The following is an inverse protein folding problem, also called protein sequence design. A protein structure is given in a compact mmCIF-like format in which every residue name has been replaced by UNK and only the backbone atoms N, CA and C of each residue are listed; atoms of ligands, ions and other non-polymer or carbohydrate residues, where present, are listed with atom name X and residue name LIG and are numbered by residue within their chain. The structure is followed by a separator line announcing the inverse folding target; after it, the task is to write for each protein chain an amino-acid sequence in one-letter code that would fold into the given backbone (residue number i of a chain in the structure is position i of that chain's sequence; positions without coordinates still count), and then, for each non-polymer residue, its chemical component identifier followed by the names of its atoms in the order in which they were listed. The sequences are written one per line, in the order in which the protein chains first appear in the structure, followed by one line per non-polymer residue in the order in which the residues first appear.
data_IF_214846934358
#
_entry.id   IF_214846934358
#
_cell.length_a   1.000
_cell.length_b   1.000
_cell.length_c   1.000
_cell.angle_alpha   90.00
_cell.angle_beta   90.00
_cell.angle_gamma   90.00
#
_symmetry.space_group_name_H-M   'P 1'
#
loop_
_entity.id
_entity.type
_entity.pdbx_description
1 polymer ?
#
# COMPACT_ATOMS: atom_id res chain seq x y z
N UNK A 1 -3.25 71.35 68.82
CA UNK A 1 -1.83 71.04 67.99
C UNK A 1 -1.78 69.30 67.94
N UNK A 2 -2.67 68.81 67.11
CA UNK A 2 -2.49 67.39 66.78
C UNK A 2 -1.72 66.94 65.49
N UNK A 3 -0.88 66.44 66.06
CA UNK A 3 0.43 65.63 65.07
C UNK A 3 0.04 64.70 64.06
N UNK A 4 0.98 65.28 62.80
CA UNK A 4 0.24 64.74 61.48
C UNK A 4 1.99 63.94 61.08
N UNK A 5 1.94 62.77 61.89
CA UNK A 5 3.80 62.29 61.51
C UNK A 5 3.51 60.96 61.27
N UNK A 6 2.69 59.90 60.92
CA UNK A 6 2.73 58.59 61.13
C UNK A 6 1.89 57.70 59.99
N UNK A 7 2.32 58.39 58.77
CA UNK A 7 0.89 57.33 57.43
C UNK A 7 1.92 57.33 56.30
N UNK A 8 3.09 57.26 56.32
CA UNK A 8 3.79 57.30 54.70
C UNK A 8 4.89 56.45 54.66
N UNK A 9 5.62 55.09 55.73
CA UNK A 9 5.93 54.35 55.69
C UNK A 9 5.21 52.73 55.00
N UNK A 10 3.85 52.60 55.33
CA UNK A 10 3.25 51.31 54.80
C UNK A 10 2.66 50.95 53.25
N UNK A 11 3.12 51.75 52.28
CA UNK A 11 3.14 51.92 50.88
C UNK A 11 3.70 51.39 49.73
N UNK A 12 4.89 51.65 50.18
CA UNK A 12 6.21 51.51 49.90
C UNK A 12 6.47 49.65 49.93
N UNK A 13 6.20 49.01 50.62
CA UNK A 13 6.58 48.25 51.28
C UNK A 13 5.85 47.32 50.42
N UNK A 14 4.45 47.14 50.18
CA UNK A 14 3.51 46.44 49.42
C UNK A 14 3.27 46.52 47.67
N UNK A 15 3.79 47.35 47.41
CA UNK A 15 4.06 47.52 45.64
C UNK A 15 5.45 47.00 45.22
N UNK A 16 6.22 46.81 46.22
CA UNK A 16 7.34 46.20 45.68
C UNK A 16 7.16 44.58 45.79
N UNK A 17 6.68 43.68 46.83
CA UNK A 17 6.50 42.99 46.89
C UNK A 17 5.17 42.25 45.64
N UNK A 18 4.22 43.10 45.33
CA UNK A 18 3.24 42.42 44.58
C UNK A 18 3.75 42.82 42.76
N UNK A 19 4.92 43.49 42.74
CA UNK A 19 5.84 43.51 41.52
C UNK A 19 6.32 42.52 41.34
N UNK A 20 7.26 42.25 42.57
CA UNK A 20 7.83 40.77 42.41
C UNK A 20 7.35 39.64 42.29
N UNK A 21 6.09 38.85 42.62
CA UNK A 21 5.67 38.05 42.58
C UNK A 21 4.91 37.88 41.52
N UNK A 22 4.73 39.12 41.00
CA UNK A 22 3.79 39.13 39.12
C UNK A 22 4.62 38.67 38.18
N UNK A 23 5.88 39.33 38.25
CA UNK A 23 7.37 38.89 37.27
C UNK A 23 7.83 37.33 37.34
N UNK A 24 7.65 36.86 38.65
CA UNK A 24 8.13 35.48 38.69
C UNK A 24 6.60 34.60 38.31
N UNK A 25 5.79 34.95 38.54
CA UNK A 25 4.51 34.01 37.58
C UNK A 25 4.46 33.95 35.74
N UNK A 26 5.06 35.28 35.94
CA UNK A 26 4.88 35.86 34.01
C UNK A 26 6.20 35.03 33.37
N UNK A 27 7.16 35.04 34.70
CA UNK A 27 8.15 33.90 34.00
C UNK A 27 8.12 32.91 33.80
N UNK A 28 7.46 32.54 34.75
CA UNK A 28 7.20 30.62 35.05
C UNK A 28 6.11 29.98 33.85
N UNK A 29 5.24 31.11 33.53
CA UNK A 29 4.38 30.67 32.26
C UNK A 29 4.80 30.91 31.00
N UNK A 30 5.80 31.72 30.83
CA UNK A 30 7.10 32.05 29.75
C UNK A 30 7.28 30.91 29.34
N UNK A 31 7.95 30.18 30.52
CA UNK A 31 9.29 28.92 30.37
C UNK A 31 8.22 27.66 30.11
N UNK A 32 6.80 27.67 30.86
CA UNK A 32 6.29 26.59 30.71
C UNK A 32 5.52 26.63 29.07
N UNK A 33 5.48 27.84 28.57
CA UNK A 33 5.10 27.73 26.98
C UNK A 33 6.07 27.34 26.06
N UNK A 34 7.84 27.98 26.42
CA UNK A 34 8.46 27.47 25.51
C UNK A 34 9.07 25.99 25.82
N UNK A 35 8.38 25.10 26.83
CA UNK A 35 8.92 23.94 27.13
C UNK A 35 7.96 23.23 26.37
N UNK A 36 6.57 24.07 26.68
CA UNK A 36 5.47 23.00 25.50
C UNK A 36 5.49 23.51 24.34
N UNK A 37 6.42 23.97 23.41
CA UNK A 37 6.64 24.42 22.21
C UNK A 37 7.99 23.07 21.84
N UNK A 38 8.86 23.30 23.07
CA UNK A 38 10.02 22.26 22.56
C UNK A 38 9.20 20.66 22.49
N UNK A 39 8.45 20.55 23.48
CA UNK A 39 7.35 19.04 23.24
C UNK A 39 6.74 18.96 22.62
N UNK A 40 5.83 19.93 21.56
CA UNK A 40 5.41 19.40 20.78
C UNK A 40 6.26 19.56 19.40
N UNK A 41 7.37 20.46 19.26
CA UNK A 41 8.51 20.19 18.48
C UNK A 41 9.04 18.67 17.72
N UNK A 42 9.31 18.31 19.14
CA UNK A 42 10.40 16.90 19.32
C UNK A 42 8.95 16.19 18.87
N UNK A 43 7.93 16.42 19.27
CA UNK A 43 6.56 15.01 19.09
C UNK A 43 6.42 15.26 17.44
N UNK A 44 6.37 16.16 17.11
CA UNK A 44 6.22 16.38 15.16
C UNK A 44 7.20 15.92 14.66
N UNK A 45 8.64 16.30 15.21
CA UNK A 45 9.79 15.38 14.08
C UNK A 45 9.89 14.44 15.02
N UNK A 46 9.65 13.60 15.90
CA UNK A 46 9.37 11.89 15.78
C UNK A 46 7.97 11.37 15.29
N UNK A 47 7.31 12.06 14.91
CA UNK A 47 5.88 11.61 14.28
C UNK A 47 6.56 11.74 12.64
N UNK A 48 7.62 12.78 12.02
CA UNK A 48 7.84 12.53 11.14
C UNK A 48 9.31 12.10 10.54
N UNK A 49 10.19 11.90 11.80
CA UNK A 49 10.78 10.52 11.46
C UNK A 49 10.37 9.04 11.46
N UNK A 50 9.42 8.24 12.14
CA UNK A 50 9.17 7.52 12.30
C UNK A 50 7.92 7.14 10.61
N UNK A 51 7.61 8.41 10.17
CA UNK A 51 6.76 8.49 8.72
C UNK A 51 7.90 8.11 7.50
N UNK A 52 8.99 8.43 7.98
CA UNK A 52 9.90 8.06 6.87
C UNK A 52 10.59 6.45 6.16
N UNK A 53 10.22 6.45 4.73
CA UNK A 53 10.30 5.30 4.48
C UNK A 53 11.74 4.62 4.56
N UNK A 54 11.83 2.81 4.21
CA UNK A 54 13.20 2.52 4.55
C UNK A 54 13.70 3.06 3.82
N UNK A 55 15.13 3.23 3.36
CA UNK A 55 16.55 3.21 2.13
C UNK A 55 15.92 2.04 1.45
N UNK A 56 15.79 2.51 0.03
CA UNK A 56 15.59 1.73 -1.43
C UNK A 56 17.11 1.01 -1.24
N UNK A 57 16.70 -0.17 -1.35
CA UNK A 57 17.63 -1.25 -2.01
C UNK A 57 18.25 -0.99 -3.41
N UNK A 58 19.62 -0.69 -3.75
CA UNK A 58 19.94 -0.74 -4.93
C UNK A 58 19.65 -1.79 -5.44
N UNK A 59 19.76 -1.41 -7.33
CA UNK A 59 19.82 -2.24 -8.37
C UNK A 59 21.14 -3.23 -8.17
N UNK A 60 21.93 -3.48 -7.22
CA UNK A 60 23.50 -3.83 -6.88
C UNK A 60 23.18 -4.74 -5.88
N UNK A 61 21.95 -5.10 -4.94
CA UNK A 61 22.12 -5.46 -3.70
C UNK A 61 22.22 -7.14 -4.27
N UNK A 62 22.55 -7.93 -3.46
CA UNK A 62 22.40 -9.55 -3.60
C UNK A 62 20.97 -9.64 -3.96
N UNK A 63 20.97 -10.73 -4.90
CA UNK A 63 19.67 -11.22 -6.15
C UNK A 63 18.74 -11.65 -5.34
N UNK A 64 19.06 -12.04 -3.63
CA UNK A 64 18.04 -12.33 -2.73
C UNK A 64 17.80 -11.42 -1.71
N UNK A 65 17.94 -10.36 -2.30
CA UNK A 65 17.26 -8.88 -1.40
C UNK A 65 15.88 -8.21 -2.41
N UNK A 66 15.03 -7.97 -1.90
CA UNK A 66 14.07 -7.01 -2.90
C UNK A 66 14.59 -5.91 -2.74
N UNK A 67 14.75 -5.03 -4.33
CA UNK A 67 15.35 -4.12 -4.86
C UNK A 67 14.24 -3.22 -5.67
N UNK A 68 13.79 -2.54 -4.74
CA UNK A 68 12.70 -1.27 -5.67
C UNK A 68 13.10 -1.07 -7.36
N UNK A 69 14.65 -0.19 -7.08
CA UNK A 69 15.63 -0.42 -8.33
C UNK A 69 15.49 -1.05 -9.48
N UNK A 70 14.76 -2.51 -8.81
CA UNK A 70 15.31 -3.86 -10.37
C UNK A 70 13.66 -3.80 -10.50
N UNK A 71 12.88 -3.32 -9.39
CA UNK A 71 11.71 -3.75 -9.66
C UNK A 71 11.00 -2.21 -10.68
N UNK A 72 11.37 -0.91 -10.30
CA UNK A 72 11.03 -0.01 -11.23
C UNK A 72 11.98 0.07 -12.95
N UNK A 73 12.58 -0.99 -13.03
CA UNK A 73 13.12 -1.29 -14.33
C UNK A 73 11.95 -2.01 -14.86
N UNK A 74 11.34 -3.04 -14.21
CA UNK A 74 10.50 -4.03 -14.70
C UNK A 74 9.15 -2.86 -15.33
N UNK A 75 8.77 -1.86 -14.01
CA UNK A 75 7.65 -1.08 -14.10
C UNK A 75 8.17 -0.51 -15.40
N UNK A 76 8.93 0.30 -15.49
CA UNK A 76 9.45 1.07 -17.01
C UNK A 76 8.67 0.28 -18.33
N UNK A 77 9.02 -0.88 -18.43
CA UNK A 77 9.01 -1.70 -19.38
C UNK A 77 7.44 -2.08 -19.73
N UNK A 78 6.74 -2.60 -18.51
CA UNK A 78 5.60 -2.85 -18.61
C UNK A 78 4.14 -1.58 -18.72
N UNK A 79 4.73 -0.20 -18.06
CA UNK A 79 3.82 0.80 -18.24
C UNK A 79 4.37 1.93 -19.28
N UNK A 80 4.12 1.23 -20.31
CA UNK A 80 4.83 2.51 -22.01
C UNK A 80 3.88 3.24 -21.87
N UNK A 81 3.62 4.37 -23.32
CA UNK A 81 2.46 4.99 -23.36
C UNK A 81 1.42 4.51 -23.66
N UNK A 82 1.60 3.45 -23.63
CA UNK A 82 -0.08 2.64 -24.33
C UNK A 82 -0.59 1.99 -23.58
N UNK A 83 -1.45 2.42 -23.04
CA UNK A 83 -2.68 1.58 -22.25
C UNK A 83 -2.68 -0.06 -22.81
N UNK A 84 -2.89 -0.50 -21.38
CA UNK A 84 -3.26 -2.38 -21.35
C UNK A 84 -4.21 -2.49 -21.21
N UNK A 85 -5.37 -2.34 -21.89
CA UNK A 85 -6.67 -2.56 -21.28
C UNK A 85 -6.64 -4.18 -21.71
N UNK A 86 -8.11 -4.84 -21.40
CA UNK A 86 -8.19 -6.33 -21.94
C UNK A 86 -8.44 -6.25 -23.22
N UNK A 87 -7.15 -7.60 -24.12
CA UNK A 87 -8.03 -7.90 -25.34
C UNK A 87 -6.74 -6.78 -25.78
N UNK A 88 -6.21 -6.31 -25.36
CA UNK A 88 -5.12 -4.78 -26.01
C UNK A 88 -3.89 -5.80 -26.90
N UNK A 89 -3.38 -4.97 -27.43
CA UNK A 89 -2.14 -5.82 -28.05
C UNK A 89 -0.95 -5.82 -26.99
N UNK A 90 -0.73 -4.63 -26.51
CA UNK A 90 -0.14 -3.83 -25.93
C UNK A 90 -0.57 -5.23 -24.09
N UNK A 91 -1.25 -5.35 -23.69
CA UNK A 91 -1.82 -6.36 -22.76
C UNK A 91 -1.04 -7.56 -22.95
N UNK A 92 -1.09 -8.13 -24.49
CA UNK A 92 -0.48 -9.60 -24.77
C UNK A 92 0.86 -9.42 -24.39
N UNK A 93 1.57 -7.97 -24.97
CA UNK A 93 2.72 -7.70 -24.67
C UNK A 93 3.34 -7.66 -23.22
N UNK A 94 2.74 -7.10 -22.25
CA UNK A 94 2.79 -7.25 -20.41
C UNK A 94 2.45 -8.60 -19.89
N UNK A 95 1.65 -9.26 -20.60
CA UNK A 95 1.64 -11.02 -19.87
C UNK A 95 2.94 -11.81 -20.69
N UNK A 96 3.22 -11.31 -22.12
CA UNK A 96 4.29 -12.14 -22.71
C UNK A 96 5.62 -11.59 -21.50
N UNK A 97 5.50 -10.98 -21.07
CA UNK A 97 7.03 -10.13 -20.67
C UNK A 97 6.67 -10.99 -18.70
N UNK A 98 5.60 -11.32 -18.29
CA UNK A 98 5.01 -11.93 -16.91
C UNK A 98 5.72 -13.19 -16.91
N UNK A 99 5.33 -13.89 -18.20
CA UNK A 99 5.44 -15.12 -18.58
C UNK A 99 7.15 -15.26 -18.39
N UNK A 100 7.76 -14.62 -19.51
CA UNK A 100 9.51 -15.07 -19.44
C UNK A 100 9.87 -14.59 -18.06
N UNK A 101 9.88 -13.58 -17.32
CA UNK A 101 10.24 -12.77 -16.51
C UNK A 101 10.12 -13.84 -15.27
N UNK A 102 8.97 -14.53 -14.70
CA UNK A 102 8.81 -15.49 -13.89
C UNK A 102 9.24 -16.94 -14.06
N UNK A 103 9.56 -17.37 -15.46
CA UNK A 103 10.26 -18.70 -15.82
C UNK A 103 11.18 -18.32 -15.66
N UNK A 104 11.96 -17.10 -15.75
CA UNK A 104 13.50 -17.21 -15.48
C UNK A 104 14.00 -16.81 -14.14
N UNK A 105 12.71 -16.59 -13.81
CA UNK A 105 12.47 -16.49 -11.82
C UNK A 105 12.72 -17.35 -11.13
N UNK A 106 12.57 -19.17 -12.19
CA UNK A 106 12.02 -20.61 -11.62
C UNK A 106 11.11 -21.12 -11.23
N UNK A 107 10.06 -19.94 -11.45
CA UNK A 107 8.60 -20.14 -11.31
C UNK A 107 7.94 -21.14 -12.07
N UNK A 108 7.08 -21.80 -11.74
CA UNK A 108 6.22 -22.76 -12.79
C UNK A 108 4.88 -21.92 -13.59
N UNK A 109 5.07 -21.49 -14.17
CA UNK A 109 4.06 -20.36 -15.05
C UNK A 109 3.33 -21.34 -16.48
N UNK A 110 1.80 -20.75 -16.01
CA UNK A 110 0.58 -20.68 -16.82
C UNK A 110 -0.11 -19.36 -17.12
N UNK A 111 -0.55 -19.90 -18.15
CA UNK A 111 -1.55 -18.57 -18.63
C UNK A 111 -3.12 -19.22 -18.91
N UNK A 112 -3.87 -18.71 -17.83
CA UNK A 112 -5.22 -19.33 -17.25
C UNK A 112 -6.14 -18.57 -18.69
N UNK A 113 -6.49 -19.22 -19.62
CA UNK A 113 -7.51 -18.54 -20.20
C UNK A 113 -8.64 -18.57 -20.24
N UNK A 114 -9.54 -17.93 -19.98
CA UNK A 114 -11.14 -18.21 -20.05
C UNK A 114 -11.64 -17.24 -20.33
N UNK A 115 -13.51 -17.25 -19.84
CA UNK A 115 -14.56 -16.44 -19.74
C UNK A 115 -14.52 -15.78 -18.32
N UNK A 116 -13.95 -14.71 -17.89
CA UNK A 116 -13.92 -13.97 -17.11
C UNK A 116 -15.70 -13.42 -16.67
N UNK A 117 -16.49 -13.53 -15.98
CA UNK A 117 -17.70 -12.75 -15.59
C UNK A 117 -17.85 -12.73 -13.90
N UNK A 118 -18.31 -11.07 -13.86
CA UNK A 118 -19.24 -10.76 -12.42
C UNK A 118 -20.22 -10.36 -12.73
N UNK A 119 -21.40 -10.06 -12.00
CA UNK A 119 -22.24 -9.24 -11.99
C UNK A 119 -22.15 -8.35 -10.10
N UNK A 120 -21.97 -7.09 -10.93
CA UNK A 120 -22.21 -5.98 -9.70
C UNK A 120 -24.22 -5.03 -9.59
N UNK A 121 -24.84 -5.12 -9.07
CA UNK A 121 -26.00 -4.06 -8.75
C UNK A 121 -27.10 -4.29 -9.84
N UNK A 122 -26.81 -6.02 -10.47
CA UNK A 122 -27.72 -6.55 -11.61
C UNK A 122 -27.07 -6.09 -13.00
N UNK A 123 -25.62 -5.79 -13.09
CA UNK A 123 -24.98 -5.21 -14.18
C UNK A 123 -23.97 -6.73 -13.79
N UNK A 124 -23.84 -7.40 -15.52
CA UNK A 124 -22.97 -8.68 -15.51
C UNK A 124 -21.81 -8.32 -16.61
N UNK A 125 -20.61 -8.01 -16.19
CA UNK A 125 -19.70 -7.73 -17.09
C UNK A 125 -19.03 -9.30 -17.29
N UNK A 126 -18.33 -9.44 -18.57
CA UNK A 126 -17.85 -10.64 -19.10
C UNK A 126 -17.55 -10.27 -20.18
N UNK A 127 -15.62 -11.03 -19.96
CA UNK A 127 -14.69 -11.16 -21.12
C UNK A 127 -13.88 -12.19 -21.09
N UNK A 128 -13.24 -11.97 -22.23
CA UNK A 128 -11.87 -13.51 -21.93
C UNK A 128 -10.80 -12.44 -21.46
N UNK A 129 -10.35 -13.23 -20.59
CA UNK A 129 -9.14 -13.04 -19.51
C UNK A 129 -7.65 -13.79 -19.88
N UNK A 130 -6.69 -13.34 -20.14
CA UNK A 130 -5.39 -14.03 -19.87
C UNK A 130 -4.26 -13.88 -18.40
N UNK A 131 -4.92 -14.47 -17.18
CA UNK A 131 -4.79 -14.72 -16.44
C UNK A 131 -3.20 -14.51 -16.68
N UNK A 132 -1.85 -14.91 -15.65
CA UNK A 132 -0.59 -15.23 -15.64
C UNK A 132 -0.46 -15.66 -14.26
N UNK A 133 -0.38 -16.88 -14.03
CA UNK A 133 -0.28 -17.51 -13.01
C UNK A 133 0.85 -18.43 -12.65
N UNK A 134 1.66 -17.86 -11.47
CA UNK A 134 3.11 -18.40 -11.26
C UNK A 134 2.77 -18.90 -10.17
N UNK A 135 3.47 -20.54 -9.61
CA UNK A 135 3.34 -21.10 -8.79
C UNK A 135 5.02 -21.62 -7.89
N UNK A 136 5.21 -21.09 -6.85
CA UNK A 136 6.35 -21.63 -6.03
C UNK A 136 6.15 -22.85 -5.37
N UNK A 137 6.39 -24.28 -5.77
CA UNK A 137 5.94 -25.07 -4.76
C UNK A 137 6.74 -24.81 -2.91
N UNK A 138 6.21 -25.49 -2.25
CA UNK A 138 5.88 -25.25 -0.97
C UNK A 138 7.23 -26.67 -0.52
N UNK A 139 7.71 -26.65 0.33
CA UNK A 139 8.71 -27.81 0.62
C UNK A 139 7.79 -28.80 1.74
N UNK A 140 6.68 -28.18 2.69
CA UNK A 140 5.87 -28.72 3.24
C UNK A 140 4.42 -28.21 3.44
N UNK A 141 4.20 -28.06 2.65
CA UNK A 141 2.56 -27.33 2.42
C UNK A 141 1.84 -27.73 3.35
N UNK A 142 0.69 -26.73 3.84
CA UNK A 142 -0.04 -26.96 4.87
C UNK A 142 -0.82 -25.96 4.51
N UNK A 143 -0.85 -25.27 3.35
CA UNK A 143 -1.71 -24.05 2.76
C UNK A 143 -1.14 -23.30 1.42
N UNK A 144 -1.15 -22.58 0.97
CA UNK A 144 -0.90 -21.40 0.10
C UNK A 144 -0.67 -19.69 0.76
N UNK A 145 -0.22 -18.66 0.11
CA UNK A 145 -0.14 -17.66 0.21
C UNK A 145 0.08 -17.29 -1.23
N UNK A 146 -1.31 -16.08 -1.72
CA UNK A 146 -1.40 -15.72 -2.91
C UNK A 146 -1.30 -14.48 -3.17
N UNK A 147 -0.41 -14.07 -3.83
CA UNK A 147 0.11 -12.59 -4.20
C UNK A 147 -0.87 -12.32 -5.20
N UNK A 148 -1.34 -11.24 -5.48
CA UNK A 148 -2.43 -10.89 -6.26
C UNK A 148 -2.24 -9.09 -6.65
N UNK A 149 -2.41 -9.17 -7.64
CA UNK A 149 -2.60 -7.21 -8.77
C UNK A 149 -2.76 -7.77 -10.08
N UNK A 150 -3.33 -6.90 -10.93
CA UNK A 150 -3.89 -6.61 -12.04
C UNK A 150 -2.57 -5.79 -12.59
N UNK A 151 -3.01 -6.68 -14.36
CA UNK A 151 -1.93 -5.89 -14.89
C UNK A 151 -2.69 -5.33 -16.70
N UNK A 152 -3.78 -5.20 -16.68
CA UNK A 152 -4.43 -4.49 -17.19
C UNK A 152 -5.06 -2.86 -17.33
N UNK A 153 -5.59 -2.32 -17.78
CA UNK A 153 -5.83 -0.65 -17.50
C UNK A 153 -6.80 -0.48 -17.45
N UNK A 154 -7.27 0.31 -17.49
CA UNK A 154 -8.18 1.63 -17.71
C UNK A 154 -8.21 1.95 -19.70
N UNK A 155 -9.03 2.04 -20.48
CA UNK A 155 -8.67 2.98 -21.58
C UNK A 155 -7.93 4.22 -21.50
N UNK A 156 -7.35 4.22 -21.97
CA UNK A 156 -6.21 6.21 -21.52
C UNK A 156 -5.27 6.41 -20.77
N UNK A 157 -5.57 5.17 -20.19
CA UNK A 157 -4.43 5.15 -18.30
C UNK A 157 -3.35 4.50 -18.99
N UNK A 158 -1.87 4.69 -18.89
CA UNK A 158 -1.00 3.98 -19.04
C UNK A 158 -0.59 2.93 -17.86
N UNK A 159 -1.14 3.37 -16.70
CA UNK A 159 -1.31 2.25 -15.46
C UNK A 159 0.15 1.89 -14.64
N UNK A 160 0.85 3.14 -14.49
CA UNK A 160 1.82 2.91 -14.06
C UNK A 160 2.09 2.30 -12.21
N UNK A 161 0.89 3.07 -11.45
CA UNK A 161 0.76 3.25 -10.25
C UNK A 161 -0.41 1.67 -10.21
N UNK A 162 -1.32 1.77 -11.10
CA UNK A 162 -2.69 1.11 -10.92
C UNK A 162 -2.44 0.01 -11.98
N UNK A 163 -2.03 -0.86 -11.85
CA UNK A 163 -1.55 -1.82 -11.09
C UNK A 163 0.15 -2.65 -11.26
N UNK A 164 0.61 -1.53 -12.64
CA UNK A 164 1.65 -2.00 -12.36
C UNK A 164 2.72 -2.11 -11.94
N UNK A 165 2.65 -1.20 -10.74
CA UNK A 165 3.67 -1.05 -9.68
C UNK A 165 3.38 -2.09 -8.73
N UNK A 166 2.59 -2.34 -8.24
CA UNK A 166 2.28 -4.04 -7.99
C UNK A 166 2.88 -4.97 -8.46
N UNK A 167 2.55 -5.30 -10.08
CA UNK A 167 3.12 -6.21 -10.59
C UNK A 167 4.56 -6.57 -10.57
N UNK A 168 5.08 -4.95 -10.71
CA UNK A 168 6.55 -5.06 -10.51
C UNK A 168 7.32 -5.51 -9.77
N UNK A 169 6.73 -4.73 -8.02
CA UNK A 169 7.15 -5.41 -7.27
C UNK A 169 6.66 -7.06 -6.97
N UNK A 170 5.60 -7.43 -7.35
CA UNK A 170 5.97 -9.46 -7.44
C UNK A 170 6.56 -9.41 -8.51
N UNK A 171 7.31 -9.15 -9.10
CA UNK A 171 8.28 -9.71 -10.36
C UNK A 171 9.72 -9.58 -9.38
N UNK A 172 9.70 -8.59 -8.58
CA UNK A 172 11.07 -9.12 -7.84
C UNK A 172 10.79 -9.37 -6.69
N UNK A 173 9.97 -9.55 -6.09
CA UNK A 173 9.80 -10.54 -5.05
C UNK A 173 10.22 -11.83 -5.57
N UNK A 174 9.55 -12.17 -6.96
CA UNK A 174 9.94 -14.12 -7.27
C UNK A 174 11.25 -13.68 -7.49
N UNK A 175 11.95 -13.14 -8.15
CA UNK A 175 13.29 -12.72 -8.31
C UNK A 175 14.23 -12.96 -7.25
N UNK A 176 13.90 -12.51 -5.84
CA UNK A 176 14.55 -11.99 -4.68
C UNK A 176 14.45 -13.53 -3.66
N UNK A 177 13.19 -14.57 -4.26
CA UNK A 177 13.01 -15.81 -3.79
C UNK A 177 13.68 -16.41 -4.47
N UNK A 178 14.10 -16.43 -5.36
CA UNK A 178 15.14 -17.06 -6.28
C UNK A 178 15.25 -18.79 -6.45
N UNK A 179 13.49 -19.03 -6.81
CA UNK A 179 13.38 -20.65 -7.02
C UNK A 179 13.70 -21.34 -5.80
N UNK A 180 13.72 -20.80 -4.46
CA UNK A 180 13.79 -21.36 -3.37
C UNK A 180 12.82 -21.96 -2.38
N UNK A 181 11.99 -23.20 -2.30
CA UNK A 181 10.57 -22.98 -1.87
C UNK A 181 10.35 -22.44 -0.28
N UNK A 182 9.54 -21.61 0.00
CA UNK A 182 8.88 -21.70 1.39
C UNK A 182 8.50 -23.20 1.95
N UNK A 183 7.48 -22.82 3.19
CA UNK A 183 7.22 -23.93 3.98
C UNK A 183 5.89 -24.05 3.20
N UNK A 184 5.04 -23.33 2.59
CA UNK A 184 4.15 -23.52 2.42
C UNK A 184 4.43 -23.19 0.46
N UNK A 185 3.47 -23.19 -0.31
CA UNK A 185 2.74 -22.40 -1.37
C UNK A 185 2.70 -21.34 -1.98
N UNK A 186 3.89 -20.72 -2.70
CA UNK A 186 3.43 -19.33 -3.15
C UNK A 186 3.14 -19.48 -4.45
N UNK A 187 1.80 -18.80 -5.04
CA UNK A 187 1.06 -18.36 -5.93
C UNK A 187 1.20 -17.26 -6.53
N UNK A 188 1.30 -16.80 -7.22
CA UNK A 188 1.66 -15.18 -7.81
C UNK A 188 0.41 -15.14 -8.99
N UNK A 189 -0.90 -14.41 -8.85
CA UNK A 189 -1.38 -13.88 -9.93
C UNK A 189 -1.69 -13.11 -10.76
N UNK A 190 -1.25 -12.65 -11.82
CA UNK A 190 -1.29 -10.90 -12.13
C UNK A 190 -2.86 -11.67 -13.11
N UNK A 191 -3.58 -10.92 -13.11
CA UNK A 191 -5.16 -10.67 -12.82
C UNK A 191 -5.14 -9.83 -14.19
N UNK A 192 -6.52 -9.89 -15.55
CA UNK A 192 -6.40 -9.28 -16.56
C UNK A 192 -8.12 -9.44 -16.67
N UNK A 193 -8.49 -7.98 -16.75
CA UNK A 193 -9.68 -7.43 -16.61
C UNK A 193 -10.74 -7.03 -15.83
N UNK A 194 -9.46 -6.56 -14.75
CA UNK A 194 -9.60 -6.21 -13.24
C UNK A 194 -10.58 -4.92 -13.57
N UNK A 195 -9.92 -3.85 -14.24
CA UNK A 195 -10.80 -2.58 -14.70
C UNK A 195 -12.26 -2.23 -15.38
N UNK A 196 -12.53 -3.92 -15.77
CA UNK A 196 -13.86 -4.04 -16.45
C UNK A 196 -14.64 -4.90 -15.83
N UNK A 197 -14.71 -5.12 -14.28
CA UNK A 197 -15.23 -5.60 -13.45
C UNK A 197 -14.61 -6.58 -13.10
N UNK A 198 -13.66 -7.23 -12.22
CA UNK A 198 -12.88 -8.16 -11.90
C UNK A 198 -12.78 -9.45 -12.75
N UNK A 199 -12.70 -9.55 -13.87
CA UNK A 199 -12.60 -10.82 -14.22
C UNK A 199 -11.80 -11.30 -14.35
N UNK A 200 -10.82 -11.57 -14.31
CA UNK A 200 -9.45 -12.17 -14.21
C UNK A 200 -9.64 -13.28 -12.67
N UNK A 201 -9.50 -12.27 -11.24
CA UNK A 201 -9.88 -13.09 -10.01
C UNK A 201 -11.35 -13.57 -10.25
N UNK A 202 -12.10 -13.17 -10.48
CA UNK A 202 -13.50 -14.20 -10.56
C UNK A 202 -13.24 -15.55 -11.69
N UNK A 203 -12.43 -15.30 -12.58
CA UNK A 203 -12.19 -16.52 -13.55
C UNK A 203 -11.33 -17.80 -12.90
N UNK A 204 -10.12 -17.00 -12.08
CA UNK A 204 -9.40 -17.82 -11.24
C UNK A 204 -10.24 -18.42 -10.06
N UNK A 205 -11.32 -17.98 -8.92
CA UNK A 205 -11.84 -18.68 -8.32
C UNK A 205 -13.28 -19.70 -9.04
N UNK A 206 -13.82 -19.49 -9.76
CA UNK A 206 -14.43 -20.29 -11.01
C UNK A 206 -13.60 -21.71 -11.20
N UNK A 207 -12.45 -21.38 -11.52
CA UNK A 207 -11.91 -22.99 -11.76
C UNK A 207 -11.24 -24.01 -10.94
N UNK A 208 -11.54 -23.02 -9.56
CA UNK A 208 -10.31 -24.05 -8.51
C UNK A 208 -11.42 -25.02 -8.29
N UNK A 209 -10.26 -26.25 -7.87
CA UNK A 209 -11.44 -27.13 -7.48
C UNK A 209 -12.16 -27.18 -6.11
N UNK A 210 -13.29 -27.80 -6.21
CA UNK A 210 -14.39 -27.92 -5.04
C UNK A 210 -13.86 -27.95 -3.94
N UNK A 211 -12.30 -28.67 -3.76
CA UNK A 211 -12.47 -29.30 -2.31
C UNK A 211 -11.36 -28.24 -1.77
N UNK A 212 -10.90 -26.97 -2.78
CA UNK A 212 -9.98 -25.62 -2.86
C UNK A 212 -10.54 -25.33 -1.49
N UNK A 213 -9.88 -25.05 -0.49
CA UNK A 213 -9.70 -24.70 0.90
C UNK A 213 -9.25 -23.45 0.96
N UNK A 214 -9.03 -22.41 0.19
CA UNK A 214 -8.35 -21.22 -0.02
C UNK A 214 -7.28 -20.99 0.37
N UNK A 215 -6.76 -19.96 0.83
CA UNK A 215 -5.31 -19.94 1.12
C UNK A 215 -5.43 -18.23 2.00
N UNK A 216 -4.25 -17.74 2.30
CA UNK A 216 -3.81 -16.10 2.85
C UNK A 216 -3.46 -15.45 1.58
N UNK A 217 -4.16 -14.16 1.06
CA UNK A 217 -3.85 -13.69 0.28
C UNK A 217 -3.25 -12.27 0.37
N UNK A 218 -2.49 -11.76 -0.31
CA UNK A 218 -2.18 -10.52 -0.08
C UNK A 218 -2.52 -9.25 -1.41
N UNK A 219 -3.09 -9.01 -1.54
CA UNK A 219 -3.51 -8.23 -2.98
C UNK A 219 -3.10 -6.71 -2.95
N UNK A 220 -2.63 -6.33 -3.70
CA UNK A 220 -2.05 -4.73 -3.75
C UNK A 220 -3.12 -4.37 -5.27
N UNK A 221 -3.29 -3.03 -5.24
CA UNK A 221 -4.40 -1.88 -5.49
C UNK A 221 -3.61 -0.33 -5.76
N UNK A 222 -4.13 0.57 -6.31
CA UNK A 222 -3.89 1.86 -6.43
C UNK A 222 -5.41 3.00 -6.56
N UNK A 223 -5.12 3.62 -5.84
CA UNK A 223 -5.97 4.75 -6.08
C UNK A 223 -5.47 6.48 -5.92
N UNK A 224 -4.28 5.94 -6.04
CA UNK A 224 -2.66 7.04 -6.23
C UNK A 224 -1.54 6.81 -6.80
N UNK A 225 -0.71 7.97 -6.96
CA UNK A 225 0.53 7.35 -7.45
C UNK A 225 1.71 7.82 -6.41
N UNK A 226 1.34 8.38 -5.24
CA UNK A 226 2.17 8.51 -4.64
C UNK A 226 2.13 7.85 -3.18
N UNK A 227 3.09 7.71 -2.41
CA UNK A 227 2.79 7.85 -0.75
C UNK A 227 2.91 5.82 -0.33
N UNK A 228 3.36 6.14 0.71
CA UNK A 228 3.27 4.16 1.19
C UNK A 228 2.24 3.88 0.88
N UNK A 229 1.98 2.04 0.41
CA UNK A 229 1.11 1.08 0.29
C UNK A 229 0.33 1.06 1.80
N UNK A 230 -0.91 0.91 1.84
CA UNK A 230 -1.52 1.49 3.19
C UNK A 230 -2.89 -0.13 2.99
N UNK A 231 -2.62 -1.11 4.04
CA UNK A 231 -3.64 -1.36 4.24
C UNK A 231 -5.26 -0.99 4.64
N UNK A 232 -5.68 -1.39 3.68
CA UNK A 232 -7.17 -0.54 3.83
C UNK A 232 -8.06 -1.33 3.95
N UNK A 233 -8.10 -2.98 3.77
CA UNK A 233 -8.94 -3.89 3.61
C UNK A 233 -8.96 -5.11 4.02
N UNK A 234 -9.57 -6.02 5.12
CA UNK A 234 -9.42 -7.22 5.36
C UNK A 234 -10.60 -7.88 5.37
N UNK A 235 -10.09 -9.30 5.42
CA UNK A 235 -10.88 -10.34 6.03
C UNK A 235 -11.58 -10.09 7.47
N UNK A 236 -12.66 -11.01 7.63
CA UNK A 236 -12.76 -11.16 9.11
C UNK A 236 -12.16 -12.08 10.23
N UNK A 237 -12.09 -11.61 11.07
CA UNK A 237 -11.47 -12.74 11.77
C UNK A 237 -9.60 -12.51 12.09
N UNK A 238 -9.52 -11.13 11.57
CA UNK A 238 -8.21 -11.36 10.96
C UNK A 238 -7.12 -10.63 12.20
N UNK A 239 -6.95 -10.97 13.40
CA UNK A 239 -6.38 -10.22 14.51
C UNK A 239 -4.86 -11.21 14.39
N UNK A 240 -4.29 -12.33 13.67
CA UNK A 240 -3.36 -13.02 13.78
C UNK A 240 -3.00 -12.19 11.98
N UNK A 241 -3.38 -12.30 11.08
CA UNK A 241 -3.12 -11.64 10.11
C UNK A 241 -2.03 -10.45 10.15
N UNK A 242 -3.15 -9.29 11.03
CA UNK A 242 -2.58 -7.86 11.07
C UNK A 242 -1.36 -8.17 12.50
N UNK A 243 -1.33 -9.20 13.34
CA UNK A 243 -0.29 -9.45 14.34
C UNK A 243 1.09 -9.45 13.33
N UNK A 244 0.69 -10.58 12.54
CA UNK A 244 2.12 -10.64 11.79
C UNK A 244 2.76 -10.32 10.39
N UNK A 245 1.88 -9.09 10.05
CA UNK A 245 2.14 -8.01 9.35
C UNK A 245 2.58 -7.15 9.78
N UNK A 246 2.00 -6.64 11.13
CA UNK A 246 2.73 -5.52 11.74
C UNK A 246 4.31 -5.83 12.31
N UNK A 247 4.81 -7.42 12.51
CA UNK A 247 5.80 -7.45 12.91
C UNK A 247 6.67 -8.31 11.47
N UNK A 248 6.44 -8.34 10.71
CA UNK A 248 6.89 -8.71 9.69
C UNK A 248 7.46 -7.75 8.65
N UNK A 249 6.14 -6.54 8.29
CA UNK A 249 6.61 -5.38 7.25
C UNK A 249 7.41 -4.24 8.13
N UNK A 250 8.48 -4.39 7.13
CA UNK A 250 9.60 -3.28 7.66
C UNK A 250 8.86 -1.45 7.79
N UNK A 251 7.59 -1.38 7.35
CA UNK A 251 7.11 -0.12 7.43
C UNK A 251 5.35 -0.63 7.62
N UNK A 252 4.93 -1.04 8.33
CA UNK A 252 3.67 -1.71 8.13
C UNK A 252 2.87 -0.15 8.63
N UNK A 253 1.73 0.30 7.34
CA UNK A 253 0.32 1.08 7.53
C UNK A 253 -0.72 0.49 7.46
N UNK A 254 -1.39 0.55 8.38
CA UNK A 254 -2.78 0.34 8.04
C UNK A 254 -3.86 1.62 8.72
N UNK A 255 -4.82 1.69 7.99
CA UNK A 255 -6.01 3.03 9.07
C UNK A 255 -7.47 2.19 8.52
N UNK A 256 -7.80 1.68 9.76
CA UNK A 256 -9.44 1.51 10.12
C UNK A 256 -10.44 2.42 9.65
N UNK A 257 -10.37 3.55 9.82
CA UNK A 257 -11.41 4.78 8.81
C UNK A 257 -11.48 4.67 7.58
N UNK A 258 -10.45 4.23 6.94
CA UNK A 258 -10.17 4.31 5.49
C UNK A 258 -10.74 2.53 5.07
N UNK A 259 -10.66 1.24 5.86
CA UNK A 259 -11.20 0.34 6.23
C UNK A 259 -12.87 0.30 6.10
N UNK A 260 -13.05 1.39 6.78
CA UNK A 260 -14.27 1.76 6.95
C UNK A 260 -15.73 2.48 5.99
N UNK A 261 -14.61 3.36 5.10
CA UNK A 261 -15.57 4.04 4.44
C UNK A 261 -15.16 3.04 2.88
N UNK A 262 -14.57 1.92 2.73
CA UNK A 262 -14.14 1.55 1.67
C UNK A 262 -15.14 0.46 1.66
N UNK A 263 -15.51 -0.21 2.75
CA UNK A 263 -16.83 -0.98 2.79
C UNK A 263 -18.14 -0.33 2.83
N UNK A 264 -18.13 0.91 3.23
CA UNK A 264 -19.71 1.96 2.99
C UNK A 264 -19.47 2.54 1.92
N UNK A 265 -18.57 1.96 0.99
CA UNK A 265 -18.96 2.93 -0.14
C UNK A 265 -19.34 1.65 -1.67
N UNK A 266 -19.08 0.47 -0.71
CA UNK A 266 -19.41 -0.63 -1.70
C UNK A 266 -18.07 -0.97 -2.94
N UNK A 267 -17.23 -0.45 -2.49
CA UNK A 267 -16.05 -0.47 -3.59
C UNK A 267 -15.34 -1.86 -3.43
N UNK A 268 -14.91 -2.47 -4.53
CA UNK A 268 -14.67 -3.43 -4.67
C UNK A 268 -12.86 -3.76 -5.50
N UNK A 269 -12.61 -4.27 -5.50
CA UNK A 269 -10.68 -4.95 -5.92
C UNK A 269 -11.11 -6.57 -6.13
N UNK A 270 -9.90 -7.21 -6.89
CA UNK A 270 -9.53 -8.31 -6.70
C UNK A 270 -9.61 -9.39 -5.73
N UNK A 271 -9.37 -8.71 -4.25
CA UNK A 271 -9.39 -9.29 -3.42
C UNK A 271 -10.89 -9.62 -3.01
N UNK A 272 -11.64 -8.85 -3.95
CA UNK A 272 -13.06 -9.32 -3.17
C UNK A 272 -14.05 -10.84 -4.08
N UNK A 273 -13.42 -10.69 -5.17
CA UNK A 273 -14.09 -12.70 -5.20
C UNK A 273 -13.07 -13.53 -5.03
N UNK A 274 -12.35 -13.30 -4.23
CA UNK A 274 -11.05 -14.03 -3.26
C UNK A 274 -11.20 -14.34 -2.41
N UNK A 275 -11.87 -13.17 -1.70
CA UNK A 275 -12.43 -13.38 -0.19
C UNK A 275 -13.76 -14.10 -0.29
N UNK A 276 -14.85 -13.74 -1.06
CA UNK A 276 -15.97 -14.76 -1.67
C UNK A 276 -15.53 -15.70 -1.68
N UNK A 277 -14.62 -15.76 -2.26
CA UNK A 277 -14.32 -17.61 -2.02
C UNK A 277 -13.78 -18.59 -1.22
N UNK A 278 -13.67 -17.36 -0.29
CA UNK A 278 -12.99 -18.50 1.28
C UNK A 278 -11.56 -18.08 1.63
N UNK A 279 -10.96 -17.14 0.62
CA UNK A 279 -9.38 -16.87 1.17
C UNK A 279 -10.07 -15.83 2.35
N UNK A 280 -8.66 -16.15 3.12
CA UNK A 280 -8.58 -15.27 4.03
C UNK A 280 -7.18 -13.91 4.03
N UNK A 281 -7.28 -12.69 4.29
CA UNK A 281 -6.63 -11.79 3.37
C UNK A 281 -6.17 -10.73 4.01
N UNK A 282 -5.16 -9.84 3.09
CA UNK A 282 -4.82 -8.57 3.20
C UNK A 282 -5.24 -7.35 2.00
N UNK A 283 -5.89 -6.22 1.99
CA UNK A 283 -5.82 -5.80 0.80
C UNK A 283 -4.94 -4.20 1.39
N UNK A 284 -4.00 -4.19 0.43
CA UNK A 284 -3.58 -3.35 0.09
C UNK A 284 -3.27 -1.95 -1.13
N UNK A 285 -3.40 -0.79 -1.20
CA UNK A 285 -3.25 0.43 -2.02
C UNK A 285 -2.33 1.29 -1.79
N UNK A 286 -1.50 2.16 -2.70
CA UNK A 286 -1.43 2.91 -2.88
C UNK A 286 -2.61 4.24 -3.21
N UNK A 287 -2.39 5.18 -1.94
CA UNK A 287 -3.46 6.25 -1.82
C UNK A 287 -3.21 7.70 -1.92
N UNK A 288 -2.23 8.07 -1.95
CA UNK A 288 -2.25 9.21 -2.36
C UNK A 288 -1.91 9.72 -3.98
N UNK A 289 -2.16 10.76 -4.20
CA UNK A 289 -1.87 11.75 -5.41
C UNK A 289 -3.14 10.75 -6.23
N UNK A 290 -4.12 11.01 -5.94
CA UNK A 290 -5.45 10.48 -6.70
C UNK A 290 -5.98 10.80 -7.85
N UNK A 291 -5.41 12.37 -8.11
CA UNK A 291 -5.18 13.37 -9.23
C UNK A 291 -4.80 12.25 -10.59
N UNK A 292 -4.06 10.97 -10.50
CA UNK A 292 -3.71 10.42 -11.45
C UNK A 292 -4.47 9.48 -12.11
N UNK A 293 -5.03 8.97 -10.61
CA UNK A 293 -6.12 7.50 -10.97
C UNK A 293 -6.55 7.61 -12.21
N UNK A 294 -6.95 6.59 -13.10
CA UNK A 294 -7.28 6.53 -14.39
C UNK A 294 -7.27 7.42 -15.30
N UNK A 295 -5.67 8.27 -14.96
CA UNK A 295 -5.86 9.17 -15.82
C UNK A 295 -4.42 8.82 -16.89
N UNK A 296 -4.18 9.77 -18.00
CA UNK A 296 -3.11 9.84 -18.87
C UNK A 296 -1.96 9.94 -17.78
N UNK A 297 -2.06 10.81 -16.95
CA UNK A 297 -0.54 11.15 -15.68
C UNK A 297 0.05 9.82 -14.71
N UNK A 298 -0.56 8.65 -15.20
CA UNK A 298 -0.85 7.71 -14.74
C UNK A 298 1.00 6.78 -15.12
N UNK A 299 1.99 7.47 -15.18
CA UNK A 299 3.22 6.93 -16.10
C UNK A 299 4.18 6.76 -14.82
N UNK A 300 5.15 6.16 -15.72
CA UNK A 300 6.50 5.52 -15.13
C UNK A 300 7.48 6.85 -14.71
N UNK A 301 7.47 7.50 -15.71
CA UNK A 301 8.13 8.99 -15.19
C UNK A 301 7.62 9.68 -14.31
N UNK A 302 6.22 9.51 -13.73
CA UNK A 302 5.94 10.27 -12.42
C UNK A 302 6.39 9.10 -11.36
N UNK A 303 7.48 9.17 -10.91
CA UNK A 303 7.69 8.20 -9.87
C UNK A 303 7.14 8.73 -8.35
N UNK A 304 6.94 7.89 -7.43
CA UNK A 304 6.52 8.39 -6.39
C UNK A 304 7.28 9.51 -5.89
N UNK A 305 6.96 10.82 -5.41
CA UNK A 305 8.17 11.28 -5.07
C UNK A 305 8.31 11.24 -3.75
N UNK A 306 9.56 11.28 -2.95
CA UNK A 306 9.63 10.93 -1.73
C UNK A 306 9.08 12.43 -1.45
N UNK A 307 8.36 12.47 0.12
CA UNK A 307 7.58 13.20 0.38
C UNK A 307 8.69 14.87 0.14
N UNK A 308 8.39 15.71 -0.49
CA UNK A 308 9.53 16.77 -1.13
C UNK A 308 9.98 17.37 0.27
N UNK A 309 11.68 17.11 0.37
CA UNK A 309 12.56 17.69 1.59
C UNK A 309 11.84 19.02 1.37
N UNK A 310 11.05 19.75 2.42
CA UNK A 310 10.85 21.35 2.67
C UNK A 310 12.35 21.75 2.79
N UNK A 311 12.69 22.65 1.53
CA UNK A 311 13.38 24.08 1.82
C UNK A 311 13.64 24.36 3.11
#
# INVERSE_FOLDING_TARGET
MIDLAGATYGCSLMIESTARTADVRGRGTRLAGVVALLVLAALLALAWALQRPPALAAASAPATTFSAERAYVDLQRMAGPEPTPIGSVAGDAVRDYLVSTLSAAGLSVEVQKGLGSRTFGGVTASGLVDNVVATLPGYASTGRIVLAAHYDTTFGTPGAADDKSSVAAMLETARALGGKPSRNDIVMIFTDGEEVGLLGASLFVAERPRNDQGGVVLNWEATGNVGPSVLFETSSGNAELIKEYAAAAPYPIGDSALAALYRAGNQNSDFTPLHEAGFVGLNFALMDGTAAYHHSGDTADSPPRPPAAAH
#
